data_IF_513605764565
#
_entry.id   IF_513605764565
#
_cell.length_a   1.000
_cell.length_b   1.000
_cell.length_c   1.000
_cell.angle_alpha   90.00
_cell.angle_beta   90.00
_cell.angle_gamma   90.00
#
_symmetry.space_group_name_H-M   'P 1'
#
loop_
_entity.id
_entity.type
_entity.pdbx_description
1 polymer ?
#
# COMPACT_ATOMS: atom_id res chain seq x y z
N UNK A 1 -3.25 -22.82 5.88
CA UNK A 1 -2.06 -22.43 6.39
C UNK A 1 -1.90 -20.52 5.62
N UNK A 2 -2.47 -19.95 6.67
CA UNK A 2 -1.79 -18.39 6.43
C UNK A 2 -1.01 -18.02 5.87
N UNK A 3 -0.56 -17.08 5.07
CA UNK A 3 0.65 -17.58 4.05
C UNK A 3 1.10 -16.21 5.16
N UNK A 4 2.35 -16.02 5.99
CA UNK A 4 3.14 -14.90 6.35
C UNK A 4 4.56 -14.72 5.49
N UNK A 5 4.27 -13.38 4.92
CA UNK A 5 5.52 -12.68 4.58
C UNK A 5 6.28 -12.29 5.44
N UNK A 6 7.50 -12.30 5.43
CA UNK A 6 8.72 -11.62 5.53
C UNK A 6 8.62 -10.19 5.80
N UNK A 7 9.21 -9.72 6.78
CA UNK A 7 9.20 -7.93 6.09
C UNK A 7 9.99 -7.53 5.05
N UNK A 8 10.72 -8.01 4.63
CA UNK A 8 11.28 -7.79 3.27
C UNK A 8 10.71 -8.05 2.23
N UNK A 9 9.79 -9.16 2.31
CA UNK A 9 8.98 -9.66 1.32
C UNK A 9 8.00 -9.18 1.13
N UNK A 10 6.99 -8.29 2.32
CA UNK A 10 5.84 -7.40 2.52
C UNK A 10 6.42 -6.22 1.67
N UNK A 11 7.65 -5.51 2.25
CA UNK A 11 8.12 -4.15 1.79
C UNK A 11 7.99 -4.11 -0.11
N UNK A 12 8.87 -5.40 -0.65
CA UNK A 12 8.99 -5.78 -1.72
C UNK A 12 8.19 -5.48 -2.58
N UNK A 13 7.09 -6.34 -2.21
CA UNK A 13 5.56 -6.40 -2.49
C UNK A 13 4.86 -5.35 -3.12
N UNK A 14 4.45 -4.64 -1.78
CA UNK A 14 4.24 -3.34 -1.58
C UNK A 14 4.60 -1.98 -2.59
N UNK A 15 5.94 -2.63 -2.81
CA UNK A 15 6.75 -1.08 -3.72
C UNK A 15 6.04 -1.43 -5.64
N UNK A 16 6.42 -3.11 -5.36
CA UNK A 16 5.95 -3.61 -6.76
C UNK A 16 4.29 -3.35 -7.14
N UNK A 17 3.73 -3.47 -6.56
CA UNK A 17 2.33 -3.00 -6.29
C UNK A 17 1.72 -1.52 -6.19
N UNK A 18 2.65 -0.36 -5.58
CA UNK A 18 2.60 0.90 -5.75
C UNK A 18 2.99 1.02 -6.97
N UNK A 19 3.87 0.89 -7.07
CA UNK A 19 4.49 1.28 -9.46
C UNK A 19 3.40 0.42 -10.08
N UNK A 20 3.02 -0.28 -10.22
CA UNK A 20 2.25 -0.84 -10.91
C UNK A 20 0.61 0.12 -10.85
N UNK A 21 0.43 0.37 -9.89
CA UNK A 21 -0.86 1.13 -9.07
C UNK A 21 -0.56 2.40 -9.93
N UNK A 22 0.73 3.12 -9.79
CA UNK A 22 0.71 4.45 -10.36
C UNK A 22 0.77 4.56 -11.91
N UNK A 23 1.31 3.42 -12.52
CA UNK A 23 1.21 3.32 -14.10
C UNK A 23 0.24 2.79 -14.82
N UNK A 24 -0.39 1.92 -13.97
CA UNK A 24 -1.98 2.04 -14.06
C UNK A 24 -3.00 3.01 -14.07
N UNK A 25 -3.28 4.43 -13.48
CA UNK A 25 -3.64 5.55 -13.09
C UNK A 25 -3.20 6.70 -13.99
N UNK A 26 -2.46 6.02 -15.30
CA UNK A 26 -1.96 6.84 -16.09
C UNK A 26 -3.17 6.50 -17.74
N UNK A 27 -2.79 5.31 -17.54
CA UNK A 27 -3.57 4.73 -19.32
C UNK A 27 -4.95 4.10 -18.96
N UNK A 28 -6.30 5.28 -18.95
CA UNK A 28 -7.48 5.28 -18.10
C UNK A 28 -8.25 4.65 -19.63
N UNK A 29 -7.97 4.29 -20.86
CA UNK A 29 -8.32 3.38 -22.04
C UNK A 29 -8.40 1.74 -21.65
N UNK A 30 -7.86 1.33 -20.93
CA UNK A 30 -7.49 -0.20 -20.50
C UNK A 30 -8.33 -0.56 -18.91
N UNK A 31 -9.34 -1.35 -19.90
CA UNK A 31 -10.01 -1.83 -18.89
C UNK A 31 -9.31 -3.08 -17.99
N UNK A 32 -8.69 -3.55 -17.93
CA UNK A 32 -7.92 -4.44 -17.13
C UNK A 32 -6.88 -3.50 -15.84
N UNK A 33 -6.52 -2.21 -16.44
CA UNK A 33 -5.63 -1.97 -15.36
C UNK A 33 -6.72 -0.73 -14.47
N UNK A 34 -7.93 -0.53 -15.33
CA UNK A 34 -9.09 0.36 -14.62
C UNK A 34 -9.34 -0.79 -12.98
N UNK A 35 -9.75 -2.05 -13.26
CA UNK A 35 -10.22 -3.24 -12.62
C UNK A 35 -9.31 -3.10 -11.37
N UNK A 36 -7.72 -2.92 -11.71
CA UNK A 36 -6.59 -2.92 -10.84
C UNK A 36 -6.85 -2.24 -9.94
N UNK A 37 -6.76 -0.75 -10.43
CA UNK A 37 -7.08 0.48 -9.72
C UNK A 37 -7.97 0.10 -8.99
N UNK A 38 -9.57 -0.27 -9.12
CA UNK A 38 -10.23 -0.19 -8.12
C UNK A 38 -10.12 -1.18 -7.60
N UNK A 39 -9.77 -2.60 -7.77
CA UNK A 39 -9.48 -3.61 -7.00
C UNK A 39 -8.41 -3.21 -5.65
N UNK A 40 -7.39 -2.40 -6.04
CA UNK A 40 -6.18 -2.14 -5.04
C UNK A 40 -7.10 -1.05 -3.79
N UNK A 41 -7.91 -0.05 -4.66
CA UNK A 41 -8.56 1.02 -3.84
C UNK A 41 -9.88 0.31 -2.82
N UNK A 42 -10.60 -0.89 -3.20
CA UNK A 42 -11.40 -1.47 -2.43
C UNK A 42 -10.87 -2.44 -0.98
N UNK A 43 -9.82 -2.65 -1.72
CA UNK A 43 -8.83 -3.33 -0.71
C UNK A 43 -8.60 -2.62 0.15
N UNK A 44 -8.20 -1.53 -0.15
CA UNK A 44 -7.39 -0.22 0.82
C UNK A 44 -8.45 0.13 1.82
N UNK A 45 -9.84 0.33 1.48
CA UNK A 45 -11.15 0.76 2.38
C UNK A 45 -11.45 -0.34 2.59
N UNK A 46 -10.77 -1.62 3.21
CA UNK A 46 -10.89 -2.57 4.18
C UNK A 46 -10.05 -2.38 5.37
N UNK A 47 -9.24 -1.62 5.19
CA UNK A 47 -8.33 -1.89 6.24
C UNK A 47 -8.71 -0.39 7.39
N UNK A 48 -8.30 -0.53 8.47
CA UNK A 48 -8.28 0.62 9.51
C UNK A 48 -8.37 1.75 8.44
N UNK A 49 -8.98 3.18 9.13
CA UNK A 49 -8.40 4.32 7.95
C UNK A 49 -7.07 4.78 8.33
N UNK A 50 -6.54 4.64 9.42
CA UNK A 50 -5.07 5.07 9.68
C UNK A 50 -3.94 4.11 8.98
N UNK A 51 -4.54 3.08 8.85
CA UNK A 51 -3.46 2.19 7.68
C UNK A 51 -3.88 2.66 6.73
N UNK A 52 -5.11 2.38 5.93
CA UNK A 52 -5.55 3.39 4.54
C UNK A 52 -4.69 4.64 4.05
N UNK A 53 -4.41 5.55 5.12
CA UNK A 53 -3.72 6.70 5.09
C UNK A 53 -2.56 6.47 4.41
N UNK A 54 -1.77 5.69 5.54
CA UNK A 54 -0.24 5.47 5.53
C UNK A 54 0.66 4.74 4.38
N UNK A 55 -0.67 3.52 3.80
CA UNK A 55 -0.13 3.17 2.73
C UNK A 55 -0.49 3.82 1.69
N UNK A 56 -1.49 4.54 1.61
CA UNK A 56 -1.85 5.50 0.21
C UNK A 56 -0.48 6.61 -0.01
N UNK A 57 -0.26 6.86 0.98
CA UNK A 57 1.03 8.30 1.14
C UNK A 57 2.31 7.40 1.20
N UNK A 58 2.61 6.37 1.57
CA UNK A 58 4.13 5.58 1.53
C UNK A 58 3.76 5.02 0.28
N UNK A 59 2.85 4.06 -0.90
CA UNK A 59 3.10 3.40 -1.51
C UNK A 59 2.42 3.67 -2.87
N UNK A 60 1.07 4.23 -3.03
CA UNK A 60 0.59 4.48 -3.78
C UNK A 60 0.50 5.55 -4.71
N UNK A 61 0.50 6.50 -3.64
CA UNK A 61 0.35 8.11 -4.08
C UNK A 61 2.00 8.58 -3.96
N UNK A 62 1.98 9.83 -4.91
CA UNK A 62 3.34 10.13 -5.21
C UNK A 62 3.91 11.66 -3.68
N UNK A 63 3.67 10.73 -2.55
CA UNK A 63 3.67 11.49 -1.61
C UNK A 63 5.52 11.90 -1.34
N UNK A 64 5.89 13.13 -1.08
CA UNK A 64 7.46 13.53 -0.53
C UNK A 64 7.90 12.29 0.36
N UNK A 65 9.19 12.03 0.14
CA UNK A 65 10.09 10.61 1.10
C UNK A 65 10.02 10.52 2.47
N UNK A 66 9.64 11.86 3.14
CA UNK A 66 9.83 12.20 4.63
C UNK A 66 8.33 12.91 4.87
N UNK A 67 7.24 12.60 4.65
CA UNK A 67 5.73 13.18 5.10
C UNK A 67 5.51 12.13 6.45
N UNK A 68 5.82 11.39 6.86
CA UNK A 68 5.60 10.80 7.88
C UNK A 68 6.07 11.38 8.94
N UNK A 69 7.70 12.48 9.09
CA UNK A 69 7.90 12.98 9.94
C UNK A 69 7.13 13.95 11.05
N UNK A 70 6.13 14.49 10.20
CA UNK A 70 5.25 15.72 10.86
C UNK A 70 4.42 14.64 11.63
N UNK A 71 3.81 13.54 11.68
CA UNK A 71 2.69 12.59 11.95
C UNK A 71 3.21 11.03 12.94
N UNK A 72 4.63 10.92 12.90
CA UNK A 72 4.78 9.86 13.62
C UNK A 72 6.19 9.76 13.98
N UNK A 73 6.77 9.22 14.92
CA UNK A 73 8.26 9.13 15.41
C UNK A 73 8.65 7.97 14.41
N UNK A 74 10.08 7.78 14.31
CA UNK A 74 10.82 7.25 12.85
C UNK A 74 10.22 5.74 13.52
N UNK A 75 10.45 5.09 14.29
CA UNK A 75 10.10 3.63 14.96
C UNK A 75 8.58 3.25 14.82
N UNK A 76 7.76 4.49 15.43
CA UNK A 76 6.61 4.22 15.26
C UNK A 76 6.02 4.16 13.92
N UNK A 77 6.50 4.54 12.09
CA UNK A 77 6.54 4.63 11.31
C UNK A 77 6.33 3.26 10.77
N UNK A 78 7.62 3.03 11.03
CA UNK A 78 8.47 1.50 10.63
C UNK A 78 7.62 0.33 10.84
N UNK A 79 6.80 0.54 12.45
CA UNK A 79 6.25 -0.14 13.20
C UNK A 79 4.83 -0.54 12.25
N UNK A 80 4.42 0.33 12.24
CA UNK A 80 2.56 0.39 11.74
C UNK A 80 2.85 0.60 10.46
N UNK A 81 3.98 1.05 9.45
CA UNK A 81 4.25 0.58 7.76
C UNK A 81 4.06 -1.07 7.86
N UNK A 82 5.17 -1.59 8.35
CA UNK A 82 5.16 -3.49 8.50
C UNK A 82 3.68 -3.70 8.85
N UNK A 83 3.17 -3.60 10.06
CA UNK A 83 1.46 -4.09 10.29
C UNK A 83 0.64 -3.65 9.41
N UNK A 84 0.56 -2.43 8.65
CA UNK A 84 -0.41 -2.14 7.67
C UNK A 84 0.09 -2.77 6.65
N UNK A 85 1.30 -3.20 5.69
CA UNK A 85 1.58 -4.23 4.54
C UNK A 85 1.18 -5.51 4.79
N UNK A 86 1.37 -5.84 6.27
CA UNK A 86 1.20 -7.41 5.99
C UNK A 86 -1.06 -7.53 6.26
N UNK A 87 -1.31 -6.84 6.80
CA UNK A 87 -2.66 -6.67 7.17
C UNK A 87 -3.47 -6.49 5.25
N UNK A 88 -2.79 -5.61 4.73
CA UNK A 88 -3.28 -5.71 3.22
C UNK A 88 -2.69 -6.42 2.57
N UNK A 89 -1.54 -7.01 2.49
CA UNK A 89 -1.43 -8.45 1.57
C UNK A 89 -1.99 -9.57 2.09
N UNK A 90 -2.92 -9.77 3.19
CA UNK A 90 -3.76 -10.51 3.78
C UNK A 90 -4.78 -10.38 3.09
N UNK A 91 -5.61 -9.11 2.94
CA UNK A 91 -6.85 -8.50 2.34
C UNK A 91 -6.70 -9.26 0.70
N UNK A 92 -5.42 -9.28 0.22
CA UNK A 92 -5.63 -9.54 -1.15
C UNK A 92 -5.12 -10.97 -1.53
N UNK A 93 -5.76 -11.71 -0.83
CA UNK A 93 -5.45 -13.07 -1.00
C UNK A 93 -6.82 -13.83 -0.36
#
# INVERSE_FOLDING_TARGET
MEKKYTNQEAHEMMQYLGDLYRRCLIDQGDIHKQQFVKYIDTTLGILEESQEILLRKTYFESSERKWWMSFYSRSTYYREKVRASQQFLHCLM
#
